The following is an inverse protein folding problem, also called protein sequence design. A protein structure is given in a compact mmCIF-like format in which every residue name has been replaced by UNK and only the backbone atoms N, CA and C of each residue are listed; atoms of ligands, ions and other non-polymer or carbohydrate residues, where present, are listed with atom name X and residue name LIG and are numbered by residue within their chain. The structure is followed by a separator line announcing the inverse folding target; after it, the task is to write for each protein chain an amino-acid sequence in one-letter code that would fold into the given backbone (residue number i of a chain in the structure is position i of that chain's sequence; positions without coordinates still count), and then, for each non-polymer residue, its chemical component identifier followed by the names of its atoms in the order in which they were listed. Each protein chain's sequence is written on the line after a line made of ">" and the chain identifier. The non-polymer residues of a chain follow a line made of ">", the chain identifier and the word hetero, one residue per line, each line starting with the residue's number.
data_IF_050212235453
#
_entry.id   IF_050212235453
#
_cell.length_a   1.000
_cell.length_b   1.000
_cell.length_c   1.000
_cell.angle_alpha   90.00
_cell.angle_beta   90.00
_cell.angle_gamma   90.00
#
_symmetry.space_group_name_H-M   'P 1'
#
loop_
_entity.id
_entity.type
_entity.pdbx_description
1 polymer ?
#
# COMPACT_ATOMS: atom_id res chain seq x y z
N UNK A 1 22.40 5.65 8.46
CA UNK A 1 22.66 4.27 9.22
C UNK A 1 23.76 3.32 9.03
N UNK A 2 24.58 2.17 9.23
CA UNK A 2 25.73 1.72 8.49
C UNK A 2 24.89 0.42 8.18
N UNK A 3 23.75 0.29 8.54
CA UNK A 3 23.01 -1.01 7.85
C UNK A 3 22.66 -0.90 6.39
N UNK A 4 23.61 -2.11 6.13
CA UNK A 4 23.18 -2.25 4.22
C UNK A 4 22.85 -3.23 4.12
N UNK A 5 22.31 -4.09 4.82
CA UNK A 5 21.25 -5.35 4.73
C UNK A 5 20.57 -5.72 5.53
N UNK A 6 19.07 -5.73 5.73
CA UNK A 6 17.92 -6.27 6.16
C UNK A 6 17.02 -7.19 5.62
N UNK A 7 17.82 -8.03 4.97
CA UNK A 7 17.20 -9.03 4.53
C UNK A 7 16.41 -10.27 5.68
N UNK A 8 15.20 -10.57 5.61
CA UNK A 8 14.65 -11.59 6.47
C UNK A 8 14.87 -11.40 7.77
N UNK A 9 14.61 -9.94 7.70
CA UNK A 9 14.77 -9.06 9.33
C UNK A 9 13.51 -9.31 10.40
N UNK A 10 12.42 -9.54 9.73
CA UNK A 10 11.26 -9.84 10.03
C UNK A 10 10.59 -11.08 9.54
N UNK A 11 10.98 -12.13 8.83
CA UNK A 11 10.69 -13.35 8.30
C UNK A 11 9.77 -14.21 8.90
N UNK A 12 8.57 -14.88 9.06
CA UNK A 12 7.94 -15.90 9.68
C UNK A 12 7.62 -15.46 10.79
N UNK A 13 7.55 -13.88 11.28
CA UNK A 13 6.71 -13.31 12.32
C UNK A 13 6.99 -11.99 12.67
N UNK A 14 6.27 -11.20 13.11
CA UNK A 14 6.74 -9.78 13.45
C UNK A 14 7.48 -9.93 15.08
N UNK A 15 8.23 -9.12 15.47
CA UNK A 15 8.75 -9.19 17.18
C UNK A 15 7.46 -8.92 17.82
N UNK A 16 7.45 -9.10 18.87
CA UNK A 16 6.71 -9.38 19.71
C UNK A 16 6.51 -7.69 20.35
N UNK A 17 5.17 -7.15 19.13
CA UNK A 17 4.88 -5.78 19.13
C UNK A 17 5.05 -4.76 20.04
N UNK A 18 6.32 -4.23 20.84
CA UNK A 18 6.96 -3.49 21.07
C UNK A 18 8.22 -2.39 20.78
N UNK A 19 8.54 -2.89 19.61
CA UNK A 19 9.22 -1.66 18.93
C UNK A 19 8.82 -1.12 17.22
N UNK A 20 8.92 0.30 18.00
CA UNK A 20 8.45 1.24 16.67
C UNK A 20 9.87 1.55 15.59
N UNK A 21 9.55 1.01 14.37
CA UNK A 21 10.07 0.61 13.18
C UNK A 21 10.06 1.94 12.31
N UNK A 22 9.01 2.86 12.80
CA UNK A 22 8.50 4.32 11.76
C UNK A 22 9.52 5.68 11.68
N UNK A 23 11.04 5.47 12.52
CA UNK A 23 11.55 6.38 12.26
C UNK A 23 13.29 5.42 12.10
N UNK A 24 13.40 4.48 11.63
CA UNK A 24 14.55 3.95 11.05
C UNK A 24 14.87 4.48 9.70
N UNK A 25 16.28 5.05 10.00
CA UNK A 25 17.12 5.54 8.69
C UNK A 25 17.57 3.98 7.81
N UNK A 26 16.80 3.93 6.49
CA UNK A 26 17.25 2.85 5.81
C UNK A 26 18.36 3.25 4.99
N UNK A 27 18.84 4.67 5.01
CA UNK A 27 19.22 5.08 3.50
C UNK A 27 20.86 4.74 3.23
N UNK A 28 21.15 3.79 3.74
CA UNK A 28 22.50 3.12 3.44
C UNK A 28 21.93 1.41 3.38
N UNK A 29 20.19 1.17 3.51
CA UNK A 29 20.15 -0.30 2.63
C UNK A 29 20.47 -0.37 1.56
N UNK A 30 20.98 -1.48 1.25
CA UNK A 30 20.92 -2.04 0.17
C UNK A 30 19.94 -3.11 -0.95
N UNK A 31 19.67 -4.06 0.42
CA UNK A 31 18.99 -5.36 0.61
C UNK A 31 18.03 -5.27 1.57
N UNK A 32 17.10 -5.28 1.12
CA UNK A 32 15.56 -5.73 1.83
C UNK A 32 14.96 -6.95 1.80
N UNK A 33 15.57 -7.83 0.63
CA UNK A 33 15.11 -8.89 0.41
C UNK A 33 14.11 -9.70 1.15
N UNK A 34 12.87 -10.63 1.42
CA UNK A 34 12.21 -11.03 2.17
C UNK A 34 12.09 -10.37 3.90
N UNK A 35 12.45 -8.89 3.68
CA UNK A 35 12.10 -8.51 5.05
C UNK A 35 11.17 -8.48 5.90
N UNK A 36 9.58 -8.61 4.93
CA UNK A 36 8.26 -9.04 6.11
C UNK A 36 8.03 -9.99 5.28
N UNK A 37 8.53 -11.29 4.93
CA UNK A 37 8.08 -12.50 4.21
C UNK A 37 7.58 -13.26 5.49
N UNK A 38 6.27 -13.80 4.80
CA UNK A 38 5.03 -14.37 5.61
C UNK A 38 4.91 -13.23 7.61
N UNK A 39 4.85 -11.72 7.26
CA UNK A 39 4.44 -11.02 8.29
C UNK A 39 3.16 -10.25 8.10
N UNK A 40 2.55 -10.67 9.15
CA UNK A 40 1.21 -10.08 9.19
C UNK A 40 0.96 -8.60 9.12
N UNK A 41 1.94 -7.89 8.26
CA UNK A 41 2.07 -6.28 8.18
C UNK A 41 0.69 -5.77 7.97
N UNK A 42 0.09 -4.84 8.85
CA UNK A 42 -1.44 -4.27 8.37
C UNK A 42 -2.26 -5.14 9.00
N UNK A 43 -2.20 -6.03 9.83
CA UNK A 43 -3.57 -6.75 10.58
C UNK A 43 -3.54 -6.96 11.84
N UNK A 44 -2.44 -6.48 12.65
CA UNK A 44 -2.12 -5.92 13.69
C UNK A 44 -1.06 -5.13 14.48
N UNK A 45 -0.08 -5.14 13.91
CA UNK A 45 0.89 -4.30 13.71
C UNK A 45 0.98 -2.64 12.68
N UNK A 46 1.17 -1.81 13.55
CA UNK A 46 0.35 -0.47 12.99
C UNK A 46 1.94 0.37 12.61
N UNK A 47 3.13 -0.39 12.02
CA UNK A 47 4.23 0.06 11.76
C UNK A 47 4.06 0.76 10.43
N UNK A 48 4.60 2.41 10.77
CA UNK A 48 4.49 3.22 9.62
C UNK A 48 5.56 2.98 8.68
N UNK A 49 5.62 2.47 7.90
CA UNK A 49 7.02 2.18 6.66
C UNK A 49 6.94 3.72 5.72
N UNK A 50 6.23 4.79 5.71
CA UNK A 50 5.98 6.01 4.84
C UNK A 50 7.59 6.47 5.01
N UNK A 51 8.35 6.70 3.70
CA UNK A 51 9.19 7.59 3.70
C UNK A 51 8.53 9.08 4.30
N UNK A 52 9.32 9.36 5.39
CA UNK A 52 8.85 10.61 6.30
C UNK A 52 10.54 11.73 7.21
N UNK A 53 10.56 12.88 6.76
CA UNK A 53 11.93 13.56 7.67
C UNK A 53 11.35 13.19 8.97
N UNK A 54 12.50 13.31 9.27
CA UNK A 54 12.30 12.78 11.48
C UNK A 54 13.41 13.65 11.91
N UNK A 55 13.17 13.74 12.90
CA UNK A 55 14.28 14.31 13.79
C UNK A 55 14.30 13.56 15.53
N UNK A 56 15.50 12.91 15.11
CA UNK A 56 15.69 11.99 16.63
C UNK A 56 17.27 12.23 16.84
N UNK A 57 17.06 12.59 18.42
CA UNK A 57 18.08 13.22 19.02
C UNK A 57 19.39 14.25 18.46
N UNK A 58 18.36 15.16 17.41
CA UNK A 58 18.96 16.16 17.14
C UNK A 58 19.70 16.12 15.98
N UNK A 59 19.44 15.00 15.25
CA UNK A 59 19.52 14.70 14.21
C UNK A 59 18.41 14.39 13.27
N UNK A 60 18.30 14.81 12.10
CA UNK A 60 17.52 15.07 10.87
C UNK A 60 17.59 14.15 9.97
N UNK A 61 16.73 13.06 9.36
CA UNK A 61 17.08 12.71 8.48
C UNK A 61 15.60 11.54 7.86
N UNK A 62 15.82 11.31 6.63
CA UNK A 62 14.20 10.48 6.16
C UNK A 62 14.72 9.39 6.49
N UNK A 63 13.60 9.01 7.29
CA UNK A 63 12.71 7.45 7.61
C UNK A 63 12.31 6.70 6.85
N UNK A 64 12.61 5.34 6.29
CA UNK A 64 12.07 4.57 5.51
C UNK A 64 13.05 5.11 4.15
N UNK A 65 13.78 5.94 4.01
CA UNK A 65 14.42 6.24 2.74
C UNK A 65 15.24 5.19 1.99
N UNK A 66 14.27 4.25 1.09
CA UNK A 66 14.57 3.64 0.18
C UNK A 66 15.50 3.74 -1.43
N UNK A 67 16.10 5.01 -1.65
CA UNK A 67 16.89 5.58 -2.61
C UNK A 67 18.20 4.58 -2.59
N UNK A 68 18.30 3.82 -1.89
CA UNK A 68 19.72 3.29 -2.55
C UNK A 68 19.36 1.51 -2.34
N UNK A 69 18.24 1.25 -1.99
CA UNK A 69 17.81 -0.48 -2.18
C UNK A 69 17.49 -1.24 -3.09
N UNK A 70 18.66 -2.19 -3.46
CA UNK A 70 18.54 -2.34 -5.17
C UNK A 70 17.89 -3.82 -5.10
N UNK A 71 17.62 -4.72 -4.07
CA UNK A 71 16.73 -5.76 -3.71
C UNK A 71 15.59 -5.94 -2.59
N UNK A 72 14.02 -6.12 -3.32
CA UNK A 72 12.99 -6.18 -2.20
C UNK A 72 12.73 -7.50 -2.90
N UNK A 73 13.04 -8.90 -3.81
CA UNK A 73 12.37 -9.51 -3.48
C UNK A 73 11.87 -10.27 -2.67
N UNK A 74 10.43 -11.10 -2.79
CA UNK A 74 9.56 -11.69 -1.61
C UNK A 74 9.27 -10.91 0.06
N UNK A 75 9.74 -9.79 -0.26
CA UNK A 75 9.62 -8.47 1.12
C UNK A 75 8.51 -8.52 1.31
N UNK A 76 7.46 -8.53 0.47
CA UNK A 76 5.91 -8.43 1.25
C UNK A 76 5.32 -9.54 0.90
N UNK A 77 5.42 -10.90 0.93
CA UNK A 77 5.21 -12.50 0.34
C UNK A 77 4.00 -12.51 1.50
N UNK A 78 2.63 -13.07 0.72
CA UNK A 78 2.15 -13.60 2.06
C UNK A 78 1.82 -14.69 1.62
N UNK A 79 1.54 -15.97 2.58
CA UNK A 79 1.50 -17.42 2.34
C UNK A 79 0.69 -18.09 3.05
N UNK A 80 -0.35 -18.43 2.74
CA UNK A 80 -1.53 -19.28 3.14
C UNK A 80 -2.28 -18.47 4.41
N UNK A 81 -2.92 -19.18 5.21
CA UNK A 81 -3.54 -18.48 6.31
C UNK A 81 -2.49 -17.42 6.92
N UNK A 82 -1.81 -16.78 6.79
CA UNK A 82 -0.99 -15.89 7.17
C UNK A 82 -0.82 -14.85 5.60
N UNK A 83 -2.19 -14.44 4.93
CA UNK A 83 -2.25 -13.27 4.07
C UNK A 83 -1.26 -12.03 4.72
N UNK A 84 -0.65 -11.52 3.77
CA UNK A 84 0.00 -9.85 4.04
C UNK A 84 -1.31 -9.42 4.17
N UNK A 85 -1.72 -8.61 4.81
CA UNK A 85 -2.75 -7.59 4.65
C UNK A 85 -1.93 -6.34 4.33
N UNK A 86 -0.64 -6.19 3.74
CA UNK A 86 -0.22 -4.91 3.43
C UNK A 86 -0.91 -4.23 2.18
N UNK A 87 -1.46 -2.91 2.59
CA UNK A 87 -1.77 -1.97 1.49
C UNK A 87 -1.34 -0.13 2.28
N UNK A 88 -0.08 -0.30 2.77
CA UNK A 88 0.33 1.25 3.40
C UNK A 88 0.76 1.41 2.14
N UNK A 89 0.78 3.00 2.27
CA UNK A 89 0.96 3.98 1.26
C UNK A 89 2.29 3.71 0.52
N UNK A 90 3.24 3.62 -0.38
CA UNK A 90 4.65 3.10 -0.60
C UNK A 90 4.24 4.55 -2.10
N UNK A 91 3.54 5.02 -2.56
CA UNK A 91 3.83 5.44 -3.79
C UNK A 91 5.08 6.52 -3.93
N UNK A 92 5.38 7.04 -2.83
CA UNK A 92 6.76 8.17 -2.69
C UNK A 92 8.14 7.63 -2.40
N UNK A 93 8.22 6.44 -2.67
CA UNK A 93 8.99 5.62 -2.34
C UNK A 93 10.01 6.30 -3.48
N UNK A 94 11.11 6.16 -3.50
CA UNK A 94 12.72 6.35 -4.45
C UNK A 94 12.53 5.04 -4.80
N UNK A 95 12.37 4.85 -5.75
CA UNK A 95 12.85 3.26 -6.29
C UNK A 95 13.96 3.11 -7.56
N UNK A 96 14.03 4.03 -7.91
CA UNK A 96 15.48 4.35 -8.77
C UNK A 96 16.79 3.49 -8.67
N UNK A 97 17.21 3.02 -7.49
CA UNK A 97 18.08 1.86 -7.86
C UNK A 97 17.31 0.22 -7.63
N UNK A 98 16.33 0.05 -7.55
CA UNK A 98 15.80 -1.22 -7.47
C UNK A 98 15.92 -2.08 -8.61
N UNK A 99 16.50 -2.78 -8.52
CA UNK A 99 17.03 -4.30 -9.41
C UNK A 99 15.95 -5.62 -9.98
N UNK A 100 15.81 -6.15 -8.42
CA UNK A 100 15.34 -7.16 -8.38
C UNK A 100 14.02 -6.96 -7.31
N UNK A 101 12.82 -7.22 -7.82
CA UNK A 101 11.18 -7.39 -7.29
C UNK A 101 10.59 -8.41 -7.39
N UNK A 102 10.82 -8.77 -7.25
CA UNK A 102 10.66 -10.83 -7.69
C UNK A 102 9.34 -11.10 -6.49
N UNK A 103 8.59 -11.19 -6.96
CA UNK A 103 7.41 -12.46 -5.93
C UNK A 103 6.84 -11.37 -4.86
N UNK A 104 7.62 -9.65 -4.97
CA UNK A 104 7.65 -8.50 -3.82
C UNK A 104 5.78 -8.54 -3.04
N UNK A 105 5.15 -8.69 -3.90
CA UNK A 105 3.74 -8.59 -3.01
C UNK A 105 2.55 -9.78 -3.24
N UNK A 106 3.64 -11.11 -3.85
CA UNK A 106 3.31 -12.74 -4.25
C UNK A 106 1.92 -12.98 -2.95
N UNK A 107 0.67 -13.25 -3.59
CA UNK A 107 -0.23 -13.37 -2.68
C UNK A 107 -0.52 -12.81 -1.26
N UNK A 108 -0.42 -11.03 -1.29
CA UNK A 108 -0.97 -10.06 -0.65
C UNK A 108 -2.15 -9.32 -0.69
N UNK A 109 -3.14 -10.28 -0.67
CA UNK A 109 -4.15 -10.05 -1.43
C UNK A 109 -4.95 -8.76 -0.87
N UNK A 110 -4.67 -8.17 0.05
CA UNK A 110 -4.97 -6.67 0.09
C UNK A 110 -4.17 -5.70 -0.41
N UNK A 111 -3.16 -5.90 -0.93
CA UNK A 111 -2.24 -4.82 -1.48
C UNK A 111 -2.83 -4.45 -2.90
N UNK A 112 -3.54 -3.10 -2.70
CA UNK A 112 -3.96 -2.17 -4.07
C UNK A 112 -3.49 -1.07 -4.15
N UNK A 113 -2.25 -0.50 -4.59
CA UNK A 113 -1.35 1.07 -4.26
C UNK A 113 -1.24 1.64 -5.45
N UNK A 114 -1.07 2.64 -6.32
CA UNK A 114 -0.74 3.20 -6.79
C UNK A 114 0.70 3.03 -6.93
N UNK A 115 0.98 2.33 -8.06
CA UNK A 115 2.67 2.31 -8.08
C UNK A 115 3.21 2.96 -9.29
N UNK A 116 2.27 3.19 -10.04
CA UNK A 116 2.73 3.48 -10.93
C UNK A 116 3.84 4.98 -11.48
N UNK A 117 4.08 5.67 -10.27
CA UNK A 117 5.05 6.43 -10.18
C UNK A 117 6.24 6.00 -9.70
N UNK A 118 6.25 4.87 -8.99
CA UNK A 118 7.91 4.00 -9.36
C UNK A 118 8.70 4.18 -10.83
N UNK A 119 10.26 4.33 -10.21
CA UNK A 119 10.89 4.17 -11.06
C UNK A 119 11.53 2.92 -11.13
N UNK A 120 10.98 2.10 -12.23
CA UNK A 120 11.70 0.51 -13.20
C UNK A 120 12.65 0.56 -14.02
N UNK A 121 13.26 1.88 -14.25
CA UNK A 121 14.34 1.41 -15.47
C UNK A 121 15.46 0.67 -15.47
N UNK A 122 15.70 0.23 -13.69
CA UNK A 122 16.81 -0.10 -13.77
C UNK A 122 16.22 -1.89 -13.35
N UNK A 123 14.82 -2.18 -13.57
CA UNK A 123 14.62 -3.56 -12.66
C UNK A 123 14.81 -4.70 -14.10
N UNK A 124 15.36 -5.47 -13.68
CA UNK A 124 15.51 -6.75 -14.18
C UNK A 124 14.70 -8.06 -14.01
N UNK A 125 13.84 -8.34 -13.11
CA UNK A 125 13.17 -8.95 -12.83
C UNK A 125 12.36 -9.16 -11.65
N UNK A 126 11.07 -9.02 -12.21
CA UNK A 126 9.53 -8.96 -12.03
C UNK A 126 8.81 -10.06 -11.89
N UNK A 127 9.20 -11.28 -11.86
CA UNK A 127 8.75 -12.46 -11.84
C UNK A 127 7.82 -13.25 -10.84
N UNK A 128 6.49 -13.39 -10.92
CA UNK A 128 5.71 -13.47 -10.08
C UNK A 128 4.89 -12.55 -8.60
N UNK A 129 5.35 -11.23 -9.56
CA UNK A 129 5.41 -9.80 -8.74
C UNK A 129 3.65 -9.73 -7.51
N UNK A 130 3.17 -10.39 -8.56
CA UNK A 130 1.42 -10.12 -7.92
C UNK A 130 0.49 -11.38 -8.81
N UNK A 131 1.24 -12.66 -8.15
CA UNK A 131 0.60 -13.69 -8.59
C UNK A 131 0.04 -13.99 -7.21
N UNK A 132 -1.06 -14.85 -8.01
CA UNK A 132 -2.61 -14.47 -6.85
C UNK A 132 -3.00 -13.37 -5.72
N UNK A 133 -2.49 -12.47 -6.72
CA UNK A 133 -3.29 -11.74 -6.51
C UNK A 133 -3.77 -10.34 -7.75
N UNK A 134 -4.89 -9.54 -7.44
CA UNK A 134 -5.56 -8.69 -8.78
C UNK A 134 -5.14 -7.12 -8.09
N UNK A 135 -4.66 -6.19 -9.03
CA UNK A 135 -4.81 -4.91 -8.48
C UNK A 135 -6.16 -4.49 -9.39
N UNK A 136 -6.83 -3.15 -8.63
CA UNK A 136 -8.08 -2.77 -9.19
C UNK A 136 -7.40 -2.39 -10.48
N UNK A 137 -8.15 -2.26 -11.57
CA UNK A 137 -7.97 -2.24 -13.01
C UNK A 137 -7.59 -0.74 -13.43
N UNK A 138 -7.85 0.52 -12.21
CA UNK A 138 -7.25 2.01 -11.94
C UNK A 138 -5.87 1.78 -12.39
N UNK A 139 -5.39 1.15 -10.98
CA UNK A 139 -4.14 1.05 -10.36
C UNK A 139 -3.28 0.08 -11.49
N UNK A 140 -4.11 -0.72 -11.97
CA UNK A 140 -3.20 -1.08 -12.82
C UNK A 140 -2.42 -0.74 -14.19
N UNK A 141 -4.00 0.15 -14.46
CA UNK A 141 -3.83 0.94 -15.72
C UNK A 141 -2.28 1.97 -16.01
N UNK A 142 -2.54 2.70 -14.43
CA UNK A 142 -1.57 3.51 -13.94
C UNK A 142 -0.61 3.45 -13.92
N UNK A 143 -0.26 1.59 -13.26
CA UNK A 143 0.87 1.13 -13.34
C UNK A 143 1.51 0.73 -14.70
N UNK A 144 1.07 0.42 -15.73
CA UNK A 144 1.29 0.07 -16.89
C UNK A 144 1.48 1.60 -17.84
N UNK A 145 0.82 2.47 -17.57
CA UNK A 145 1.02 3.98 -18.06
C UNK A 145 2.41 5.02 -17.87
N UNK A 146 2.55 4.28 -16.68
CA UNK A 146 3.40 5.38 -15.60
C UNK A 146 4.80 4.43 -15.89
N UNK A 147 5.03 3.26 -16.11
CA UNK A 147 6.26 2.12 -16.52
C UNK A 147 6.48 2.29 -18.13
N UNK A 148 5.42 2.46 -18.54
CA UNK A 148 6.06 2.75 -20.02
C UNK A 148 6.86 3.76 -20.53
N UNK A 149 6.45 4.59 -19.90
CA UNK A 149 7.14 6.36 -19.89
C UNK A 149 8.74 6.26 -19.53
N UNK A 150 9.24 5.58 -19.61
CA UNK A 150 10.51 5.26 -18.91
C UNK A 150 11.93 4.50 -19.73
N UNK A 151 12.49 4.67 -19.47
CA UNK A 151 13.95 4.29 -20.06
C UNK A 151 14.33 2.32 -19.51
N UNK A 152 13.59 1.68 -20.02
CA UNK A 152 13.32 0.64 -19.49
C UNK A 152 14.12 -0.69 -19.87
N UNK A 153 14.11 -1.61 -18.97
CA UNK A 153 15.31 -3.13 -19.65
C UNK A 153 14.71 -3.75 -20.47
N UNK A 154 14.98 -4.41 -21.41
CA UNK A 154 14.49 -5.43 -22.36
C UNK A 154 14.63 -6.59 -21.40
N UNK A 155 13.50 -7.31 -22.29
CA UNK A 155 13.10 -8.89 -22.05
C UNK A 155 12.96 -9.20 -20.32
N UNK A 156 11.96 -8.09 -20.13
CA UNK A 156 11.95 -8.59 -18.73
C UNK A 156 10.43 -9.06 -18.28
N UNK A 157 10.24 -10.27 -17.48
CA UNK A 157 9.40 -11.14 -17.26
C UNK A 157 8.74 -10.76 -16.05
N UNK A 158 7.42 -10.04 -16.51
CA UNK A 158 6.58 -9.15 -15.29
C UNK A 158 5.62 -10.23 -15.14
N UNK A 159 4.96 -9.83 -14.01
CA UNK A 159 3.41 -11.28 -13.55
C UNK A 159 2.57 -10.18 -13.04
N UNK A 160 2.00 -9.82 -13.16
CA UNK A 160 0.74 -8.53 -13.00
C UNK A 160 -0.19 -9.92 -12.26
N UNK A 161 -0.25 -10.39 -11.92
CA UNK A 161 -1.70 -11.36 -11.65
C UNK A 161 -2.58 -11.89 -12.23
N UNK A 162 -4.07 -11.56 -11.46
CA UNK A 162 -5.52 -11.98 -12.31
C UNK A 162 -5.60 -10.11 -12.96
N UNK A 163 -5.06 -9.06 -12.90
CA UNK A 163 -5.02 -7.63 -12.81
C UNK A 163 -5.59 -7.29 -14.05
N UNK A 164 -6.59 -7.18 -14.58
CA UNK A 164 -7.31 -6.31 -15.79
C UNK A 164 -6.60 -5.24 -16.10
N UNK A 165 -6.61 -4.78 -17.40
CA UNK A 165 -6.15 -3.44 -17.72
C UNK A 165 -7.65 -3.19 -18.92
N UNK A 166 -7.46 -1.62 -19.18
CA UNK A 166 -8.38 -1.06 -20.42
C UNK A 166 -7.56 -0.10 -20.60
N UNK A 167 -7.09 1.07 -19.63
CA UNK A 167 -6.70 2.54 -20.22
C UNK A 167 -5.17 2.16 -20.76
N UNK A 168 -4.43 0.94 -19.95
CA UNK A 168 -3.24 0.63 -20.15
C UNK A 168 -2.40 -0.16 -21.02
N UNK A 169 -3.47 -0.38 -22.15
CA UNK A 169 -3.65 -1.38 -23.35
C UNK A 169 -2.72 -1.12 -23.94
N UNK A 170 -2.43 0.78 -24.53
CA UNK A 170 -1.63 0.59 -25.11
C UNK A 170 0.05 0.90 -24.46
N UNK A 171 -0.13 0.93 -23.50
CA UNK A 171 1.15 0.76 -22.90
C UNK A 171 1.79 -0.31 -22.54
N UNK A 172 0.72 -1.57 -21.85
CA UNK A 172 1.04 -2.60 -22.02
C UNK A 172 1.76 -3.42 -23.43
N UNK A 173 1.35 -3.05 -24.48
CA UNK A 173 1.50 -3.72 -25.96
C UNK A 173 2.50 -2.75 -26.31
N UNK A 174 2.86 -1.47 -25.63
CA UNK A 174 4.60 -0.69 -25.71
C UNK A 174 5.58 -1.71 -24.74
N UNK A 175 5.16 -2.06 -24.07
CA UNK A 175 5.83 -2.81 -22.74
C UNK A 175 6.64 -4.07 -23.89
N UNK A 176 5.60 -4.61 -23.85
CA UNK A 176 5.72 -6.00 -25.09
C UNK A 176 6.36 -5.78 -26.59
N UNK A 177 6.43 -5.02 -27.35
CA UNK A 177 6.63 -5.25 -28.42
C UNK A 177 7.75 -3.86 -28.77
N UNK A 178 8.00 -2.83 -27.81
CA UNK A 178 9.55 -2.02 -27.58
C UNK A 178 10.26 -2.76 -26.99
N UNK A 179 9.81 -3.06 -25.73
CA UNK A 179 10.88 -3.87 -25.24
C UNK A 179 11.41 -5.35 -24.53
N UNK A 180 9.98 -5.92 -25.77
CA UNK A 180 10.33 -7.17 -25.38
C UNK A 180 9.80 -8.29 -23.76
N UNK A 181 9.07 -7.61 -23.23
CA UNK A 181 8.44 -8.05 -22.26
C UNK A 181 7.85 -9.21 -22.40
N UNK A 182 7.73 -9.96 -21.30
CA UNK A 182 7.01 -11.01 -20.93
C UNK A 182 5.78 -10.69 -19.88
N UNK A 183 4.55 -10.75 -20.22
CA UNK A 183 3.46 -9.97 -19.34
C UNK A 183 2.64 -11.43 -18.98
N UNK A 184 2.43 -11.28 -17.81
CA UNK A 184 1.38 -12.72 -17.17
C UNK A 184 0.60 -11.47 -16.40
N UNK A 185 -0.41 -11.37 -16.96
CA UNK A 185 -1.54 -10.85 -16.59
C UNK A 185 -3.09 -10.82 -16.52
N UNK A 186 -4.18 -10.23 -16.29
CA UNK A 186 -6.12 -10.34 -16.76
C UNK A 186 -6.34 -10.05 -18.36
N UNK A 187 -7.39 -9.81 -18.18
CA UNK A 187 -7.95 -10.02 -20.13
C UNK A 187 -8.23 -7.89 -19.93
N UNK A 188 -8.02 -7.92 -20.99
CA UNK A 188 -8.46 -6.19 -21.58
C UNK A 188 -9.99 -6.21 -21.17
N UNK A 189 -10.39 -5.29 -19.89
CA UNK A 189 -11.79 -5.48 -19.91
C UNK A 189 -11.97 -4.02 -19.62
N UNK A 190 -13.01 -3.37 -20.21
CA UNK A 190 -13.28 -1.98 -19.94
C UNK A 190 -14.57 -2.09 -19.61
N UNK A 191 -15.15 -3.03 -19.34
CA UNK A 191 -16.88 -3.52 -18.75
C UNK A 191 -16.60 -2.98 -17.40
N UNK A 192 -15.49 -2.69 -16.17
CA UNK A 192 -15.57 -2.29 -15.32
C UNK A 192 -15.49 -0.68 -15.16
N UNK A 193 -15.35 0.10 -16.35
CA UNK A 193 -15.38 1.47 -16.29
C UNK A 193 -16.67 2.37 -15.58
N UNK A 194 -17.93 1.70 -15.30
CA UNK A 194 -18.84 2.26 -15.09
C UNK A 194 -19.35 2.24 -12.98
N UNK A 195 -18.76 1.20 -12.92
CA UNK A 195 -18.36 1.10 -11.39
C UNK A 195 -17.25 1.35 -10.39
N UNK A 196 -16.40 1.48 -11.16
CA UNK A 196 -14.63 2.21 -10.39
C UNK A 196 -14.35 3.66 -10.78
N UNK A 197 -14.89 4.45 -10.77
CA UNK A 197 -14.92 5.85 -10.32
C UNK A 197 -13.66 5.66 -8.70
N UNK A 198 -12.64 6.09 -8.42
CA UNK A 198 -12.43 5.94 -7.05
C UNK A 198 -12.73 5.80 -6.17
N UNK A 199 -12.45 4.44 -5.28
CA UNK A 199 -12.30 4.05 -4.24
C UNK A 199 -11.77 4.61 -3.33
N UNK A 200 -12.60 5.76 -2.26
CA UNK A 200 -12.24 6.61 -1.16
C UNK A 200 -11.64 5.48 -0.25
N UNK A 201 -10.47 5.96 -0.10
CA UNK A 201 -9.38 5.18 0.85
C UNK A 201 -9.31 5.66 1.94
N UNK A 202 -9.73 5.24 3.35
CA UNK A 202 -10.10 6.05 4.22
C UNK A 202 -9.76 4.82 5.52
N UNK A 203 -9.10 5.45 6.34
CA UNK A 203 -8.57 4.52 7.73
C UNK A 203 -8.77 5.18 8.72
N UNK A 204 -9.64 4.18 9.37
CA UNK A 204 -9.72 4.69 11.05
C UNK A 204 -9.16 4.23 11.96
N UNK A 205 -8.46 4.88 13.01
CA UNK A 205 -7.21 4.19 13.89
C UNK A 205 -7.04 5.31 15.19
N UNK A 206 -6.97 4.80 16.42
CA UNK A 206 -7.19 3.35 16.95
C UNK A 206 -8.33 2.75 16.76
N UNK A 207 -9.10 1.65 16.18
CA UNK A 207 -10.30 1.19 16.58
C UNK A 207 -10.01 -0.60 17.06
N UNK A 208 -10.30 -0.60 18.71
CA UNK A 208 -10.61 0.00 19.13
C UNK A 208 -10.51 1.44 19.42
N UNK A 209 -11.47 2.84 19.85
CA UNK A 209 -11.09 4.09 20.34
C UNK A 209 -11.52 4.58 21.08
N UNK A 210 -10.44 4.91 22.57
CA UNK A 210 -10.76 5.81 23.94
C UNK A 210 -11.31 6.94 22.97
N UNK A 211 -10.82 8.44 23.07
CA UNK A 211 -11.44 9.55 22.90
C UNK A 211 -11.01 9.96 21.59
N UNK A 212 -10.29 9.86 21.06
CA UNK A 212 -9.62 10.83 19.69
C UNK A 212 -9.22 9.21 18.73
N UNK A 213 -10.51 9.65 17.59
CA UNK A 213 -10.35 8.70 16.22
C UNK A 213 -9.38 9.51 15.13
N UNK A 214 -8.30 8.91 14.99
CA UNK A 214 -7.60 9.92 13.51
C UNK A 214 -8.42 9.03 12.49
N UNK A 215 -8.08 9.46 11.19
CA UNK A 215 -8.36 9.58 10.36
C UNK A 215 -7.21 9.77 9.36
N UNK A 216 -7.20 8.83 8.26
CA UNK A 216 -5.63 8.61 7.47
C UNK A 216 -6.39 8.07 5.73
N UNK A 217 -5.80 9.09 4.90
CA UNK A 217 -7.06 8.78 4.02
C UNK A 217 -6.39 10.08 2.87
N UNK A 218 -6.68 9.57 1.61
CA UNK A 218 -6.78 10.35 -0.17
C UNK A 218 -7.49 11.59 -0.18
N UNK A 219 -7.98 12.63 0.95
CA UNK A 219 -9.37 13.28 0.57
C UNK A 219 -9.29 14.66 1.28
N UNK A 220 -9.44 15.45 0.65
CA UNK A 220 -9.11 16.67 1.17
C UNK A 220 -9.99 17.50 2.46
N UNK A 221 -11.35 16.82 2.02
CA UNK A 221 -12.56 17.33 3.00
C UNK A 221 -13.83 15.74 2.90
N UNK A 222 -13.74 15.16 4.19
CA UNK A 222 -14.65 14.01 4.88
C UNK A 222 -15.86 14.85 5.73
N UNK A 223 -17.21 14.30 5.18
CA UNK A 223 -18.32 14.37 5.81
C UNK A 223 -18.37 13.29 7.04
N UNK A 224 -18.13 13.46 8.28
CA UNK A 224 -18.64 11.64 8.81
C UNK A 224 -20.06 11.73 9.58
N UNK A 225 -20.45 10.40 9.38
CA UNK A 225 -21.84 10.55 10.18
C UNK A 225 -21.61 9.32 10.67
N UNK A 226 -21.83 9.25 12.38
CA UNK A 226 -21.45 7.77 13.42
C UNK A 226 -23.05 7.48 13.97
N UNK A 227 -23.35 6.17 13.08
CA UNK A 227 -24.70 5.58 13.77
C UNK A 227 -24.72 4.58 14.87
N UNK A 228 -25.63 4.58 15.90
CA UNK A 228 -25.72 3.66 16.88
C UNK A 228 -26.02 2.25 16.27
N UNK A 229 -25.53 1.03 16.64
CA UNK A 229 -26.13 -0.71 16.16
C UNK A 229 -27.85 -0.38 15.86
N UNK A 230 -28.46 0.62 16.54
CA UNK A 230 -29.80 0.75 15.90
C UNK A 230 -29.89 1.17 14.68
N UNK A 231 -28.99 2.39 14.35
CA UNK A 231 -29.44 3.02 13.09
C UNK A 231 -29.25 4.25 13.22
N UNK A 232 -29.46 4.94 14.55
CA UNK A 232 -29.76 5.92 15.33
C UNK A 232 -28.56 6.99 14.81
N UNK A 233 -28.25 8.01 14.13
CA UNK A 233 -27.33 8.81 14.24
C UNK A 233 -26.92 9.68 15.45
N UNK A 234 -25.67 9.47 16.16
CA UNK A 234 -25.15 9.52 17.36
C UNK A 234 -23.63 11.04 17.38
N UNK A 235 -23.87 11.15 15.97
CA UNK A 235 -22.52 12.28 15.97
C UNK A 235 -22.16 12.74 14.04
N UNK A 236 -21.96 13.54 14.35
CA UNK A 236 -21.77 14.17 12.67
C UNK A 236 -20.63 15.18 12.58
N UNK A 237 -19.92 15.26 11.82
CA UNK A 237 -18.56 16.33 11.91
C UNK A 237 -18.25 16.51 10.81
N UNK A 238 -17.34 17.35 10.01
CA UNK A 238 -17.11 17.51 8.81
C UNK A 238 -15.11 17.89 9.25
N UNK A 239 -14.19 17.22 9.03
CA UNK A 239 -12.76 17.14 9.15
C UNK A 239 -11.99 16.54 8.41
N UNK A 240 -10.78 16.69 8.93
CA UNK A 240 -9.32 16.09 7.89
C UNK A 240 -8.78 14.93 8.44
N UNK A 241 -8.50 15.25 9.62
CA UNK A 241 -7.31 14.29 10.26
C UNK A 241 -7.98 13.68 11.69
N UNK A 242 -8.26 14.26 12.50
CA UNK A 242 -9.33 13.35 13.91
C UNK A 242 -10.30 14.25 14.22
N UNK A 243 -11.00 12.71 14.66
CA UNK A 243 -12.51 13.16 15.54
C UNK A 243 -12.40 13.11 16.87
N UNK A 244 -13.00 13.84 17.81
CA UNK A 244 -13.02 13.43 19.45
C UNK A 244 -14.66 12.89 19.58
N UNK A 245 -14.25 11.62 20.09
CA UNK A 245 -15.69 10.83 20.13
C UNK A 245 -15.95 10.67 21.92
N UNK A 246 -15.38 11.30 22.40
CA UNK A 246 -14.72 10.58 23.99
C UNK A 246 -16.35 11.56 24.31
N UNK A 247 -17.72 12.11 24.08
CA UNK A 247 -19.11 11.64 23.97
C UNK A 247 -19.68 10.51 23.84
N UNK A 248 -19.24 9.94 23.24
CA UNK A 248 -19.79 8.13 22.68
C UNK A 248 -19.78 7.22 23.97
N UNK A 249 -20.74 7.03 24.40
CA UNK A 249 -20.95 5.90 25.20
C UNK A 249 -19.79 4.19 24.60
N UNK A 250 -19.81 3.56 25.77
CA UNK A 250 -18.93 2.81 25.34
C UNK A 250 -19.99 1.52 24.62
N UNK A 251 -19.28 0.81 23.04
CA UNK A 251 -19.97 0.22 22.20
C UNK A 251 -19.79 0.23 20.85
N UNK A 252 -20.40 -0.43 20.10
CA UNK A 252 -20.22 -0.79 18.16
C UNK A 252 -21.12 0.51 17.76
N UNK A 253 -19.93 1.10 16.76
CA UNK A 253 -20.81 2.08 16.13
C UNK A 253 -20.28 1.56 14.95
N UNK A 254 -21.46 2.46 13.31
CA UNK A 254 -20.75 2.69 11.84
C UNK A 254 -20.90 4.03 11.78
N UNK A 255 -19.35 4.30 11.30
CA UNK A 255 -18.82 5.51 10.81
C UNK A 255 -19.40 5.52 9.35
N UNK A 256 -20.57 6.42 8.81
CA UNK A 256 -19.90 6.86 7.26
C UNK A 256 -19.31 7.41 6.97
N UNK A 257 -18.20 7.49 5.88
CA UNK A 257 -17.48 8.92 5.53
C UNK A 257 -18.15 9.41 4.16
N UNK A 258 -18.28 10.46 3.74
CA UNK A 258 -18.51 10.58 2.34
C UNK A 258 -17.43 11.79 2.41
N UNK A 259 -17.31 11.88 0.73
CA UNK A 259 -16.55 13.02 0.24
C UNK A 259 -18.01 13.67 -0.54
N UNK A 260 -17.36 14.67 -1.83
CA UNK A 260 -17.99 15.54 -2.46
C UNK A 260 -18.94 14.26 -3.54
N UNK A 261 -18.33 13.15 -4.08
CA UNK A 261 -18.06 12.02 -5.13
C UNK A 261 -18.47 10.77 -4.27
N UNK A 262 -18.16 10.38 -3.46
CA UNK A 262 -18.26 8.67 -2.67
C UNK A 262 -18.37 8.87 -1.20
N UNK A 263 -18.89 7.68 -0.76
CA UNK A 263 -19.80 7.35 0.49
C UNK A 263 -18.76 5.71 1.10
N UNK A 264 -18.23 5.67 1.69
CA UNK A 264 -18.23 4.91 2.75
C UNK A 264 -18.21 4.28 3.85
N UNK A 265 -18.29 2.58 4.87
CA UNK A 265 -18.89 2.77 6.21
C UNK A 265 -17.75 1.70 6.69
N UNK A 266 -17.35 2.17 7.69
CA UNK A 266 -16.70 1.02 8.87
C UNK A 266 -17.15 1.42 9.95
N UNK A 267 -16.74 0.02 11.02
CA UNK A 267 -17.08 -0.57 12.05
C UNK A 267 -15.89 0.18 13.51
N UNK A 268 -16.61 1.43 14.02
CA UNK A 268 -16.05 1.40 15.56
C UNK A 268 -16.19 0.84 16.72
N UNK A 269 -15.44 0.86 17.20
CA UNK A 269 -15.59 0.12 18.57
C UNK A 269 -15.35 1.52 19.54
N UNK A 270 -16.27 1.62 20.70
CA UNK A 270 -15.37 2.85 21.59
C UNK A 270 -15.48 2.36 23.03
N UNK A 271 -14.30 2.05 23.61
CA UNK A 271 -13.77 1.71 24.88
C UNK A 271 -13.40 2.53 25.53
#
# INVERSE_FOLDING_TARGET
>A
SSVTNMSAMFSNGAPTVTQDIGNWDTSSVTNMSYMFFKTPIGYNNSWDISEKVVTVGGQTYTAWDVSNVQTMDHMFQGYNMFTSYFNDDISNWNTSSLVDIHAMFHSSSAFDQNIGSWDVSNVTNAYQMFNGIALSTANYDSLLIGWESQNLQNNVVFSGGMSNYCNGDSARTSLINNNGWTIYDGVLDCTASLDDESIMHVSLYPNPVSDVLNIRGNTTELSIVIYNILGKQVMRSRIFNSLDVSSLNYGIYLVELSNSQKTTTRKLIKK
#
